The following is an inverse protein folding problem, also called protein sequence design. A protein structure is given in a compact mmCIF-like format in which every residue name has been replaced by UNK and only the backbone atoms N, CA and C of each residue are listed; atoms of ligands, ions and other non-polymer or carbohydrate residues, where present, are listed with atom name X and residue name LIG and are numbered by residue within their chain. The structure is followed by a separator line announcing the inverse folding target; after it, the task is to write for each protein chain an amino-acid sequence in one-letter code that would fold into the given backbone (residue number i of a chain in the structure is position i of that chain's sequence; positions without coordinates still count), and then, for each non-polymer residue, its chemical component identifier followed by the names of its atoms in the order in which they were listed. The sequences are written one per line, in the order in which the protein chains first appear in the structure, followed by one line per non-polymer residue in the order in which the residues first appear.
data_IF_889603323925
#
_entry.id   IF_889603323925
#
_cell.length_a   1.000
_cell.length_b   1.000
_cell.length_c   1.000
_cell.angle_alpha   90.00
_cell.angle_beta   90.00
_cell.angle_gamma   90.00
#
_symmetry.space_group_name_H-M   'P 1'
#
loop_
_entity.id
_entity.type
_entity.pdbx_description
1 polymer ?
#
# COMPACT_ATOMS: atom_id res chain seq x y z
N UNK A 1 21.28 32.79 -65.05
CA UNK A 1 21.45 32.04 -63.58
C UNK A 1 21.13 32.69 -62.92
N UNK A 2 20.29 32.04 -61.88
CA UNK A 2 19.64 32.68 -60.38
C UNK A 2 20.20 31.39 -59.70
N UNK A 3 20.72 32.27 -58.74
CA UNK A 3 21.53 31.49 -57.52
C UNK A 3 20.31 31.06 -56.23
N UNK A 4 20.24 30.07 -56.03
CA UNK A 4 18.85 29.37 -54.71
C UNK A 4 19.97 29.23 -53.59
N UNK A 5 20.29 30.26 -52.68
CA UNK A 5 20.59 30.53 -51.84
C UNK A 5 19.71 29.63 -50.76
N UNK A 6 20.04 28.66 -50.17
CA UNK A 6 19.43 27.67 -49.37
C UNK A 6 20.27 28.24 -47.93
N UNK A 7 19.69 29.15 -47.34
CA UNK A 7 20.40 28.97 -45.68
C UNK A 7 20.15 27.88 -44.61
N UNK A 8 21.13 26.98 -44.96
CA UNK A 8 21.23 25.98 -43.79
C UNK A 8 21.03 26.66 -41.89
N UNK A 9 20.58 26.49 -41.26
CA UNK A 9 19.92 26.76 -39.86
C UNK A 9 20.60 25.68 -39.28
N UNK A 10 21.97 26.24 -38.96
CA UNK A 10 22.64 25.39 -37.87
C UNK A 10 22.09 25.43 -36.72
N UNK A 11 21.13 24.53 -36.13
CA UNK A 11 20.14 24.23 -34.93
C UNK A 11 21.42 23.93 -33.76
N UNK A 12 22.41 24.77 -32.93
CA UNK A 12 22.95 24.27 -31.86
C UNK A 12 21.87 23.90 -30.98
N UNK A 13 21.17 22.77 -30.49
CA UNK A 13 21.11 22.11 -29.83
C UNK A 13 22.25 22.25 -28.56
N UNK A 14 22.17 22.25 -27.34
CA UNK A 14 22.89 22.99 -26.55
C UNK A 14 22.99 21.52 -25.79
N UNK A 15 24.08 21.00 -25.85
CA UNK A 15 24.85 19.46 -25.41
C UNK A 15 24.06 19.57 -24.14
N UNK A 16 23.03 18.78 -23.62
CA UNK A 16 22.46 18.68 -22.45
C UNK A 16 23.82 17.81 -21.42
N UNK A 17 24.04 18.09 -20.52
CA UNK A 17 24.50 17.00 -19.94
C UNK A 17 24.28 15.93 -19.59
N UNK A 18 24.30 14.84 -19.88
CA UNK A 18 23.83 13.23 -20.28
C UNK A 18 23.80 13.16 -18.14
N UNK A 19 22.77 13.15 -17.96
CA UNK A 19 22.54 12.57 -16.38
C UNK A 19 22.77 11.42 -16.21
N UNK A 20 23.44 11.01 -15.16
CA UNK A 20 23.82 9.60 -15.02
C UNK A 20 22.62 8.65 -15.15
N UNK A 21 22.44 7.43 -15.61
CA UNK A 21 21.41 6.63 -15.75
C UNK A 21 20.85 6.11 -14.45
N UNK A 22 19.94 6.10 -13.55
CA UNK A 22 19.42 5.94 -12.61
C UNK A 22 18.25 4.76 -12.42
N UNK A 23 18.02 3.73 -11.69
CA UNK A 23 16.96 2.66 -11.65
C UNK A 23 16.69 3.33 -10.24
N UNK A 24 15.08 2.51 -10.84
CA UNK A 24 14.00 2.42 -9.46
C UNK A 24 13.44 1.37 -8.93
N UNK A 25 13.59 1.04 -7.91
CA UNK A 25 12.72 0.03 -7.34
C UNK A 25 12.16 -0.34 -6.38
N UNK A 26 10.98 -0.68 -6.14
CA UNK A 26 9.65 -0.22 -5.12
C UNK A 26 9.39 -1.80 -4.53
N UNK A 27 9.21 -1.88 -3.50
CA UNK A 27 8.56 -2.87 -2.59
C UNK A 27 7.36 -2.27 -1.95
N UNK A 28 6.32 -2.56 -1.59
CA UNK A 28 4.86 -2.86 -0.98
C UNK A 28 5.51 -3.90 0.22
N UNK A 29 5.52 -3.33 1.83
CA UNK A 29 4.87 -4.40 2.58
C UNK A 29 4.29 -3.94 3.62
N UNK A 30 3.47 -4.86 3.34
CA UNK A 30 2.66 -6.16 3.63
C UNK A 30 2.17 -5.73 1.63
N UNK A 31 2.49 -6.59 0.19
CA UNK A 31 1.57 -6.54 -0.83
C UNK A 31 0.16 -7.15 -0.46
N UNK A 32 0.01 -7.77 0.22
CA UNK A 32 -1.34 -8.07 0.20
C UNK A 32 -1.92 -7.31 2.11
N UNK A 33 -2.93 -6.15 2.07
CA UNK A 33 -3.36 -5.31 2.86
C UNK A 33 -4.70 -5.28 3.41
N UNK A 34 -5.34 -5.33 4.36
CA UNK A 34 -7.16 -4.77 4.70
C UNK A 34 -7.51 -3.24 4.85
N UNK A 35 -8.72 -3.35 3.90
CA UNK A 35 -8.55 -1.79 3.92
C UNK A 35 -8.49 -0.82 5.10
N UNK A 36 -7.87 0.12 5.41
CA UNK A 36 -7.64 0.74 6.37
C UNK A 36 -6.27 0.42 7.05
N UNK A 37 -5.40 -0.87 6.52
CA UNK A 37 -4.00 -1.19 7.01
C UNK A 37 -3.11 -0.43 6.67
N UNK A 38 -2.60 -0.17 7.52
CA UNK A 38 -0.78 0.23 6.85
C UNK A 38 0.07 -0.71 6.14
N UNK A 39 0.55 0.11 4.74
CA UNK A 39 1.39 -0.38 3.98
C UNK A 39 2.78 0.55 4.02
N UNK A 40 3.98 0.04 4.07
CA UNK A 40 5.09 0.34 4.19
C UNK A 40 5.66 0.63 2.50
N UNK A 41 5.35 1.53 1.78
CA UNK A 41 6.43 1.46 0.41
C UNK A 41 7.83 1.94 0.29
N UNK A 42 8.62 1.06 0.25
CA UNK A 42 10.12 1.57 0.15
C UNK A 42 10.60 1.57 -1.63
N UNK A 43 11.23 2.58 -1.81
CA UNK A 43 11.76 2.80 -2.81
C UNK A 43 13.69 3.17 -2.91
N UNK A 44 13.93 1.95 -3.59
CA UNK A 44 15.05 1.99 -3.88
C UNK A 44 15.90 2.43 -5.21
N UNK A 45 16.49 3.71 -5.44
CA UNK A 45 16.94 4.41 -6.37
C UNK A 45 18.75 4.06 -6.27
N UNK A 46 19.09 3.43 -7.39
CA UNK A 46 20.75 3.32 -7.93
C UNK A 46 20.75 4.22 -8.83
N UNK A 47 21.97 5.03 -8.42
CA UNK A 47 22.82 5.85 -9.59
C UNK A 47 24.57 5.82 -9.17
N UNK A 48 25.05 5.92 -9.69
CA UNK A 48 26.47 6.56 -10.25
C UNK A 48 26.78 7.65 -9.28
N UNK A 49 25.79 8.87 -8.81
CA UNK A 49 26.03 9.91 -8.49
C UNK A 49 24.70 9.47 -6.96
N UNK A 50 24.97 10.67 -6.23
CA UNK A 50 23.98 10.98 -5.21
C UNK A 50 22.91 11.50 -5.56
N UNK A 51 21.69 10.16 -5.22
CA UNK A 51 20.46 11.07 -5.63
C UNK A 51 19.50 11.97 -4.40
N UNK A 52 20.19 12.17 -3.49
CA UNK A 52 19.40 12.57 -2.85
C UNK A 52 19.25 13.94 -3.21
N UNK A 53 19.94 15.15 -3.67
CA UNK A 53 19.61 16.37 -4.23
C UNK A 53 18.87 16.86 -4.43
N UNK A 54 17.25 16.09 -5.38
CA UNK A 54 16.12 16.05 -6.42
C UNK A 54 14.89 16.42 -5.39
N UNK A 55 14.04 16.53 -5.89
CA UNK A 55 12.65 16.49 -5.04
C UNK A 55 12.30 15.17 -4.56
N UNK A 56 12.71 14.04 -4.92
CA UNK A 56 12.77 12.38 -4.20
C UNK A 56 12.04 11.64 -5.61
N UNK A 57 11.57 10.68 -5.00
CA UNK A 57 10.63 10.17 -5.09
C UNK A 57 9.15 9.91 -4.64
N UNK A 58 8.23 10.40 -6.37
CA UNK A 58 6.64 10.43 -6.36
C UNK A 58 6.16 9.32 -6.03
N UNK A 59 5.37 8.84 -5.26
CA UNK A 59 4.36 7.83 -5.15
C UNK A 59 3.11 7.82 -5.60
N UNK A 60 2.51 6.75 -6.33
CA UNK A 60 1.60 7.27 -7.26
C UNK A 60 0.75 5.78 -7.05
N UNK A 61 -1.03 6.14 -6.81
CA UNK A 61 -1.78 4.70 -6.98
C UNK A 61 -2.44 4.88 -8.22
N UNK A 62 -2.28 3.99 -9.57
CA UNK A 62 -2.67 4.67 -10.70
C UNK A 62 -2.52 5.66 -10.93
N UNK A 63 -3.33 6.74 -11.40
CA UNK A 63 -3.53 8.28 -11.55
C UNK A 63 -3.34 9.24 -10.15
N UNK A 64 -3.83 8.44 -9.06
CA UNK A 64 -3.97 9.08 -7.86
C UNK A 64 -2.16 9.35 -7.24
N UNK A 65 -1.93 10.80 -7.37
CA UNK A 65 -1.12 11.57 -5.96
C UNK A 65 -0.84 10.87 -4.99
N UNK A 66 -0.33 9.74 -3.95
CA UNK A 66 -0.05 9.63 -2.81
C UNK A 66 0.33 10.83 -1.95
N UNK A 67 2.14 10.41 -2.27
CA UNK A 67 2.98 11.99 -1.46
C UNK A 67 4.68 11.69 -2.56
N UNK A 68 4.91 13.03 -2.50
CA UNK A 68 6.22 12.86 -2.95
C UNK A 68 7.13 12.85 -1.54
N UNK A 69 8.53 11.63 -1.56
CA UNK A 69 9.35 11.33 -0.10
C UNK A 69 10.70 11.51 -0.62
N UNK A 70 11.05 11.97 0.13
CA UNK A 70 12.84 12.49 -0.01
C UNK A 70 13.38 11.45 -0.42
N UNK A 71 14.76 11.45 -1.19
CA UNK A 71 15.54 10.29 -1.01
C UNK A 71 16.89 10.33 -0.64
N UNK A 72 17.12 9.28 0.12
CA UNK A 72 18.28 9.66 1.08
C UNK A 72 19.48 9.19 0.40
N UNK A 73 20.93 9.86 0.76
CA UNK A 73 22.43 9.57 -0.15
C UNK A 73 22.61 8.18 -0.59
N UNK A 74 22.06 7.13 0.16
CA UNK A 74 22.23 5.84 0.07
C UNK A 74 20.96 4.84 -1.49
N UNK A 75 20.42 6.38 -1.73
CA UNK A 75 19.48 5.87 -2.62
C UNK A 75 18.02 5.14 -2.02
N UNK A 76 17.80 5.40 -0.54
CA UNK A 76 16.55 5.01 -0.15
C UNK A 76 15.39 6.01 0.11
N UNK A 77 14.25 5.90 -0.06
CA UNK A 77 12.91 6.69 -0.24
C UNK A 77 11.91 5.83 0.45
N UNK A 78 11.21 5.95 1.53
CA UNK A 78 10.24 5.37 2.08
C UNK A 78 8.69 6.14 2.75
N UNK A 79 7.60 5.35 2.27
CA UNK A 79 6.13 6.02 2.55
C UNK A 79 5.54 5.36 3.44
N UNK A 80 5.19 5.94 4.52
CA UNK A 80 3.80 4.55 5.05
C UNK A 80 2.17 5.20 4.10
N UNK A 81 1.43 4.36 3.69
CA UNK A 81 0.06 4.69 3.39
C UNK A 81 -1.44 4.01 3.65
N UNK A 82 -2.16 3.90 3.55
CA UNK A 82 -3.03 3.28 3.94
C UNK A 82 -4.63 3.40 2.96
N UNK A 83 -5.04 1.79 2.64
CA UNK A 83 -5.70 1.93 1.47
C UNK A 83 -7.01 1.95 2.15
N UNK A 84 -7.95 2.67 1.08
CA UNK A 84 -9.65 2.89 1.72
C UNK A 84 -10.58 2.63 0.71
N UNK A 85 -10.11 1.91 -0.44
CA UNK A 85 -10.92 1.12 -1.69
C UNK A 85 -10.13 -0.31 -1.11
N UNK A 86 -11.01 -1.64 -1.33
CA UNK A 86 -10.41 -2.63 -2.11
C UNK A 86 -10.41 -2.67 -3.50
N UNK A 87 -9.22 -3.82 -3.64
CA UNK A 87 -9.29 -4.07 -4.91
C UNK A 87 -7.46 -4.09 -5.34
N UNK A 88 -6.78 -4.39 -6.32
CA UNK A 88 -5.90 -4.27 -6.85
C UNK A 88 -5.71 -2.84 -6.68
N UNK A 89 -3.99 -2.43 -6.22
CA UNK A 89 -3.22 -0.88 -6.39
C UNK A 89 -2.49 -1.10 -6.86
N UNK A 90 -2.25 0.22 -8.19
CA UNK A 90 -1.20 -0.18 -9.10
C UNK A 90 -0.24 1.15 -8.42
N UNK A 91 0.72 0.52 -7.71
CA UNK A 91 1.42 1.86 -6.96
C UNK A 91 3.06 2.05 -8.15
N UNK A 92 2.96 3.25 -8.31
CA UNK A 92 4.39 3.59 -9.50
C UNK A 92 4.63 4.69 -8.30
N UNK A 93 6.41 4.37 -7.40
CA UNK A 93 7.56 4.61 -7.36
C UNK A 93 7.73 5.51 -8.90
N UNK A 94 8.17 6.95 -9.12
CA UNK A 94 8.55 8.06 -10.01
C UNK A 94 9.77 8.54 -9.21
N UNK A 95 11.08 8.44 -9.42
CA UNK A 95 12.77 9.24 -9.04
C UNK A 95 12.48 10.76 -10.02
N UNK A 96 12.31 11.29 -9.53
CA UNK A 96 12.43 12.50 -10.18
C UNK A 96 13.53 13.26 -10.87
N UNK A 97 14.61 13.17 -10.63
CA UNK A 97 15.89 13.12 -11.26
C UNK A 97 16.54 14.35 -10.39
N UNK A 98 17.59 14.64 -10.45
CA UNK A 98 18.16 15.51 -9.59
C UNK A 98 19.65 16.91 -10.56
N UNK A 99 20.25 17.09 -10.22
CA UNK A 99 21.34 17.87 -11.23
C UNK A 99 22.30 16.81 -11.52
N UNK A 100 22.19 15.66 -11.18
CA UNK A 100 23.49 14.45 -11.75
C UNK A 100 22.74 13.55 -12.07
N UNK A 101 21.68 12.72 -11.75
CA UNK A 101 20.94 11.41 -12.04
C UNK A 101 19.77 12.13 -12.81
N UNK A 102 19.49 10.98 -13.84
CA UNK A 102 18.53 11.01 -14.82
C UNK A 102 17.11 10.29 -13.77
N UNK A 103 15.79 10.73 -14.00
CA UNK A 103 14.64 10.44 -13.80
C UNK A 103 14.34 8.97 -14.25
N UNK A 104 13.86 8.33 -13.43
CA UNK A 104 13.16 6.81 -13.58
C UNK A 104 11.94 6.12 -12.63
N UNK A 105 11.74 5.66 -13.02
CA UNK A 105 10.17 4.56 -12.20
C UNK A 105 9.92 3.42 -12.69
N UNK A 106 9.42 3.03 -11.13
CA UNK A 106 8.77 1.40 -11.01
C UNK A 106 7.72 1.75 -10.52
N UNK A 107 7.01 0.04 -10.86
CA UNK A 107 5.36 -0.15 -10.42
C UNK A 107 5.82 -1.34 -9.26
N UNK A 108 5.07 -1.76 -8.56
CA UNK A 108 4.68 -2.57 -7.87
C UNK A 108 2.78 -2.91 -7.64
N UNK A 109 2.39 -3.75 -6.89
CA UNK A 109 1.10 -3.87 -6.65
C UNK A 109 0.66 -4.22 -5.40
N UNK A 110 -0.93 -3.78 -5.13
CA UNK A 110 -0.69 -4.11 -3.36
C UNK A 110 -2.36 -4.63 -3.95
N UNK A 111 -2.80 -6.05 -2.72
CA UNK A 111 -3.69 -6.21 -3.26
C UNK A 111 -4.62 -5.79 -1.74
N UNK A 112 -5.80 -4.96 -1.97
CA UNK A 112 -6.54 -4.79 -0.71
C UNK A 112 -7.87 -5.86 -0.37
N UNK A 113 -7.74 -6.42 0.74
CA UNK A 113 -9.13 -6.97 0.84
C UNK A 113 -10.12 -5.91 1.54
N UNK A 114 -11.69 -5.85 1.37
CA UNK A 114 -12.12 -5.10 1.94
C UNK A 114 -12.63 -6.41 3.42
N UNK A 115 -12.77 -5.21 4.33
CA UNK A 115 -12.94 -5.59 5.99
C UNK A 115 -14.90 -6.18 5.27
N UNK A 116 -15.42 -7.30 6.06
CA UNK A 116 -16.81 -7.77 5.82
C UNK A 116 -17.45 -6.10 6.59
N UNK A 117 -18.00 -5.71 6.16
CA UNK A 117 -19.24 -4.70 7.15
C UNK A 117 -20.06 -5.51 7.34
N UNK A 118 -20.08 -5.86 8.92
CA UNK A 118 -21.26 -6.56 9.41
C UNK A 118 -22.71 -5.81 8.93
N UNK A 119 -23.81 -7.09 8.79
CA UNK A 119 -25.23 -6.65 8.08
C UNK A 119 -25.16 -5.51 9.40
N UNK A 120 -25.41 -4.24 8.34
CA UNK A 120 -26.31 -3.22 9.82
C UNK A 120 -27.87 -3.35 9.50
N UNK A 121 -28.29 -2.94 10.66
CA UNK A 121 -29.87 -3.85 11.49
C UNK A 121 -30.34 -5.20 11.36
N UNK A 122 -30.29 -5.71 12.25
CA UNK A 122 -31.46 -6.14 12.74
C UNK A 122 -31.50 -5.89 14.46
N UNK A 123 -32.45 -5.37 14.07
CA UNK A 123 -32.72 -4.31 16.05
C UNK A 123 -33.04 -5.78 17.12
N UNK A 124 -33.06 -6.63 16.38
CA UNK A 124 -33.48 -8.16 17.79
C UNK A 124 -32.59 -8.35 18.47
N UNK A 125 -31.21 -7.99 18.76
CA UNK A 125 -29.97 -8.52 19.14
C UNK A 125 -29.18 -7.82 19.50
N UNK A 126 -29.27 -7.09 20.61
CA UNK A 126 -28.77 -6.51 21.77
C UNK A 126 -27.31 -7.45 22.62
N UNK A 127 -27.29 -8.55 21.98
CA UNK A 127 -26.41 -9.60 22.69
C UNK A 127 -25.09 -9.82 21.67
N UNK A 128 -25.88 -9.69 20.41
CA UNK A 128 -25.03 -10.60 19.43
C UNK A 128 -23.36 -10.26 19.42
N UNK A 129 -22.95 -8.79 19.73
CA UNK A 129 -21.60 -8.21 19.89
C UNK A 129 -20.53 -9.19 20.63
N UNK A 130 -20.62 -10.23 21.32
CA UNK A 130 -19.22 -10.86 21.81
C UNK A 130 -19.34 -12.37 21.61
N UNK A 131 -20.36 -12.91 20.49
CA UNK A 131 -20.39 -14.41 20.22
C UNK A 131 -19.42 -14.93 19.43
N UNK A 132 -18.03 -14.83 19.37
CA UNK A 132 -16.89 -15.38 19.02
C UNK A 132 -16.52 -16.81 19.71
N UNK A 133 -17.06 -16.76 20.64
CA UNK A 133 -17.35 -18.12 21.56
C UNK A 133 -18.47 -19.31 21.10
N UNK A 134 -18.67 -20.36 20.32
CA UNK A 134 -19.46 -21.22 20.65
C UNK A 134 -19.43 -22.12 22.08
N UNK A 135 -20.25 -21.43 22.63
CA UNK A 135 -20.42 -22.27 24.18
C UNK A 135 -21.83 -22.87 23.23
N UNK A 136 -21.38 -24.55 23.05
CA UNK A 136 -22.38 -25.36 23.08
C UNK A 136 -23.12 -25.51 24.06
N UNK A 137 -24.43 -26.00 23.76
CA UNK A 137 -25.19 -26.15 24.89
C UNK A 137 -25.00 -26.81 26.00
N UNK A 138 -24.98 -26.23 27.29
CA UNK A 138 -24.31 -27.09 27.98
C UNK A 138 -25.69 -27.60 28.93
N UNK A 139 -25.57 -28.93 28.16
CA UNK A 139 -26.85 -30.24 29.27
C UNK A 139 -26.34 -30.72 29.99
N UNK A 140 -26.26 -29.77 31.56
CA UNK A 140 -25.67 -30.15 32.67
C UNK A 140 -26.80 -31.16 33.59
N UNK A 141 -27.43 -32.25 32.96
CA UNK A 141 -28.34 -33.41 33.38
C UNK A 141 -27.94 -34.05 34.67
N UNK A 142 -28.32 -33.28 36.06
CA UNK A 142 -27.69 -33.50 37.30
C UNK A 142 -28.75 -34.73 37.36
N UNK A 143 -28.75 -35.93 36.98
CA UNK A 143 -29.87 -36.82 37.53
C UNK A 143 -29.32 -37.47 39.23
N UNK A 144 -29.83 -36.95 39.46
CA UNK A 144 -30.43 -37.07 41.35
C UNK A 144 -31.67 -38.30 41.51
N UNK A 145 -30.73 -39.22 41.41
CA UNK A 145 -31.55 -40.75 41.71
C UNK A 145 -31.95 -40.30 43.25
N UNK A 146 -32.87 -39.38 43.90
CA UNK A 146 -33.58 -39.25 44.59
C UNK A 146 -34.26 -40.55 45.48
N UNK A 147 -33.93 -41.48 45.54
CA UNK A 147 -34.49 -42.71 45.97
C UNK A 147 -34.47 -42.95 47.99
N UNK A 148 -33.74 -42.51 48.35
CA UNK A 148 -34.03 -42.49 49.62
C UNK A 148 -33.80 -41.41 50.55
N UNK A 149 -35.36 -40.70 50.53
CA UNK A 149 -35.81 -40.10 51.70
C UNK A 149 -37.14 -40.60 52.60
N UNK A 150 -37.05 -41.30 53.52
CA UNK A 150 -38.20 -41.67 53.85
C UNK A 150 -39.65 -41.02 54.36
N UNK A 151 -40.47 -41.86 54.16
CA UNK A 151 -41.40 -42.62 54.87
C UNK A 151 -42.05 -41.53 55.93
N UNK A 152 -43.45 -41.82 56.63
CA UNK A 152 -43.96 -41.09 57.74
C UNK A 152 -44.62 -40.06 57.13
N UNK A 153 -46.09 -39.74 57.90
CA UNK A 153 -47.39 -40.10 57.97
C UNK A 153 -48.46 -39.71 57.84
N UNK A 154 -49.95 -40.27 57.58
CA UNK A 154 -50.21 -41.48 58.19
C UNK A 154 -51.87 -41.67 57.05
#
# INVERSE_FOLDING_TARGET
MIAVAAATVLSLAPSAAALDPSSTTVQATPSSATTGQLVILDATVTCSSDPSGGLGVTFFDGSNLLATAPVSADGHSSLTTGFTTGGPHNITAAYNGDDTCGASSNTTTVTVSRVPTPPANNPGCLLCGLIGFQVGDVNNDINVNSNNVTRIDK
#
